data_IF_965324633021
#
_entry.id   IF_965324633021
#
_cell.length_a   1.000
_cell.length_b   1.000
_cell.length_c   1.000
_cell.angle_alpha   90.00
_cell.angle_beta   90.00
_cell.angle_gamma   90.00
#
_symmetry.space_group_name_H-M   'P 1'
#
loop_
_entity.id
_entity.type
_entity.pdbx_description
1 polymer ?
#
# COMPACT_ATOMS: atom_id res chain seq x y z
N UNK A 1 -6.39 8.08 -25.44
CA UNK A 1 -6.01 7.85 -23.57
C UNK A 1 -4.23 7.58 -23.01
N UNK A 2 -4.26 9.16 -22.69
CA UNK A 2 -2.51 8.92 -22.53
C UNK A 2 -2.52 8.52 -21.26
N UNK A 3 -2.07 7.23 -20.81
CA UNK A 3 -0.87 6.84 -19.96
C UNK A 3 0.01 7.74 -19.18
N UNK A 4 -0.30 8.19 -17.95
CA UNK A 4 0.73 9.18 -17.69
C UNK A 4 1.37 8.19 -16.99
N UNK A 5 3.11 8.35 -17.33
CA UNK A 5 3.95 7.65 -16.39
C UNK A 5 4.01 8.52 -15.33
N UNK A 6 3.46 8.21 -14.00
CA UNK A 6 4.08 9.29 -12.74
C UNK A 6 5.44 9.42 -11.98
N UNK A 7 6.38 8.66 -12.46
CA UNK A 7 7.54 7.96 -12.55
C UNK A 7 8.82 8.47 -12.45
N UNK A 8 9.17 9.79 -12.62
CA UNK A 8 9.82 10.91 -12.55
C UNK A 8 10.16 11.81 -11.88
N UNK A 9 8.79 12.27 -11.10
CA UNK A 9 8.82 14.04 -10.02
C UNK A 9 8.34 13.24 -8.64
N UNK A 10 7.83 11.79 -8.17
CA UNK A 10 7.93 11.75 -6.76
C UNK A 10 9.13 10.33 -5.84
N UNK A 11 9.59 11.44 -5.36
CA UNK A 11 10.91 10.20 -4.33
C UNK A 11 10.08 9.37 -3.32
N UNK A 12 9.85 7.89 -4.16
CA UNK A 12 9.27 7.33 -3.64
C UNK A 12 9.93 6.91 -2.45
N UNK A 13 11.01 6.88 -2.23
CA UNK A 13 12.54 6.20 -0.97
C UNK A 13 11.79 7.08 -0.08
N UNK A 14 11.44 8.64 -0.02
CA UNK A 14 10.73 9.27 0.92
C UNK A 14 9.54 8.89 1.32
N UNK A 15 8.56 8.47 0.47
CA UNK A 15 7.60 7.89 1.14
C UNK A 15 7.90 6.92 1.87
N UNK A 16 8.73 6.02 1.33
CA UNK A 16 8.58 4.46 2.51
C UNK A 16 9.43 5.15 3.66
N UNK A 17 10.45 5.92 3.84
CA UNK A 17 11.04 6.03 5.07
C UNK A 17 10.21 6.82 6.06
N UNK A 18 9.03 7.48 5.57
CA UNK A 18 8.08 8.37 6.97
C UNK A 18 6.95 7.48 6.72
N UNK A 19 6.79 5.86 6.70
CA UNK A 19 5.71 4.99 6.40
C UNK A 19 6.85 3.57 8.07
N UNK A 20 7.91 4.20 8.28
CA UNK A 20 8.31 3.58 9.91
C UNK A 20 7.28 2.97 10.88
N UNK A 21 6.42 4.03 11.60
CA UNK A 21 5.30 3.69 12.06
C UNK A 21 5.05 2.29 11.96
N UNK A 22 4.45 1.12 10.49
CA UNK A 22 4.51 0.01 10.42
C UNK A 22 5.67 -0.99 10.78
N UNK A 23 7.22 -0.30 11.57
CA UNK A 23 8.20 -1.45 12.19
C UNK A 23 9.59 -1.42 11.26
N UNK A 24 10.42 -2.60 10.83
CA UNK A 24 11.82 -2.50 10.20
C UNK A 24 11.16 -2.61 8.92
N UNK A 25 11.54 -1.80 7.99
CA UNK A 25 11.18 -2.04 6.50
C UNK A 25 12.19 -3.59 5.65
N UNK A 26 11.64 -4.39 5.27
CA UNK A 26 12.07 -5.31 4.14
C UNK A 26 12.00 -4.96 3.16
N UNK A 27 11.39 -4.70 2.48
CA UNK A 27 11.61 -4.18 1.18
C UNK A 27 10.31 -3.64 0.58
N UNK A 28 11.00 -3.03 -0.71
CA UNK A 28 9.71 -2.13 -1.26
C UNK A 28 9.93 -2.14 -2.46
N UNK A 29 8.75 -1.74 -3.24
CA UNK A 29 8.96 -2.31 -5.11
C UNK A 29 8.14 -0.91 -5.79
N UNK A 30 8.15 -0.11 -6.79
CA UNK A 30 7.21 0.50 -7.63
C UNK A 30 6.56 -0.95 -8.73
N UNK A 31 4.91 -0.40 -8.96
CA UNK A 31 4.34 -1.06 -10.51
C UNK A 31 4.27 -2.76 -9.97
N UNK A 32 4.12 -2.95 -8.46
CA UNK A 32 3.62 -4.06 -8.25
C UNK A 32 2.69 -4.71 -8.30
N UNK A 33 2.16 -5.96 -9.14
CA UNK A 33 0.78 -6.67 -9.24
C UNK A 33 0.15 -6.79 -7.69
N UNK A 34 -0.97 -6.44 -7.76
CA UNK A 34 -2.04 -6.17 -6.30
C UNK A 34 -2.98 -7.81 -6.48
N UNK A 35 -2.64 -8.38 -7.76
CA UNK A 35 -3.55 -9.85 -7.69
C UNK A 35 -2.92 -11.00 -8.79
N UNK A 36 -2.71 -12.02 -8.52
CA UNK A 36 -2.18 -12.72 -9.37
C UNK A 36 -2.96 -12.59 -11.30
N UNK A 37 -1.87 -12.73 -12.08
CA UNK A 37 -2.71 -12.21 -13.41
C UNK A 37 -3.35 -13.35 -13.97
N UNK A 38 -4.39 -12.60 -14.12
CA UNK A 38 -5.62 -14.13 -14.73
C UNK A 38 -5.38 -13.30 -16.31
N UNK A 39 -5.40 -14.94 -16.93
CA UNK A 39 -5.66 -14.51 -18.46
C UNK A 39 -7.04 -13.88 -19.19
N UNK A 40 -7.63 -12.95 -18.54
CA UNK A 40 -8.64 -12.11 -18.81
C UNK A 40 -8.55 -10.46 -19.32
N UNK A 41 -9.31 -10.21 -20.43
CA UNK A 41 -9.64 -8.74 -21.06
C UNK A 41 -10.28 -8.15 -19.89
N UNK A 42 -10.48 -8.55 -18.49
CA UNK A 42 -11.46 -7.72 -18.02
C UNK A 42 -10.50 -7.14 -16.65
N UNK A 43 -9.11 -6.67 -17.01
CA UNK A 43 -8.28 -6.50 -16.03
C UNK A 43 -8.73 -5.18 -14.74
N UNK A 44 -9.08 -5.72 -13.73
CA UNK A 44 -9.90 -4.63 -12.41
C UNK A 44 -9.20 -3.56 -12.64
N UNK A 45 -9.60 -2.32 -12.70
CA UNK A 45 -9.02 -0.81 -12.38
C UNK A 45 -8.35 -1.02 -10.93
N UNK A 46 -7.11 -0.48 -11.15
CA UNK A 46 -5.50 -0.37 -10.34
C UNK A 46 -5.16 -2.25 -10.24
N UNK A 47 -4.89 -2.93 -10.91
CA UNK A 47 -4.43 -4.23 -10.99
C UNK A 47 -3.18 -3.59 -10.23
N UNK A 48 -2.37 -2.88 -10.51
CA UNK A 48 -0.81 -2.81 -10.34
C UNK A 48 -0.95 -1.87 -9.07
N UNK A 49 -0.26 -2.27 -7.86
CA UNK A 49 0.04 -1.11 -6.90
C UNK A 49 1.03 0.25 -7.51
N UNK A 50 1.01 1.63 -7.11
CA UNK A 50 2.21 2.77 -7.60
C UNK A 50 3.10 2.32 -6.78
N UNK A 51 3.11 1.62 -5.27
CA UNK A 51 4.28 1.15 -4.17
C UNK A 51 3.43 0.28 -3.55
N UNK A 52 4.30 -0.77 -3.41
CA UNK A 52 4.33 -1.55 -1.64
C UNK A 52 5.42 -1.73 -1.21
N UNK A 53 5.12 -1.76 -0.16
CA UNK A 53 6.30 -1.62 1.18
C UNK A 53 6.35 -3.01 1.99
N UNK A 54 6.65 -4.04 2.31
CA UNK A 54 6.88 -4.58 3.15
C UNK A 54 8.02 -4.44 4.47
N UNK A 55 6.89 -4.23 5.54
CA UNK A 55 7.16 -4.08 7.01
C UNK A 55 7.36 -5.23 7.85
N UNK A 56 8.36 -5.66 9.15
CA UNK A 56 8.20 -5.94 9.98
C UNK A 56 8.11 -5.46 11.22
N UNK A 57 7.17 -5.57 11.67
CA UNK A 57 6.46 -5.19 13.03
C UNK A 57 6.09 -6.17 14.36
N UNK A 58 5.87 -5.66 15.34
CA UNK A 58 5.97 -6.71 16.22
C UNK A 58 4.62 -7.60 16.58
N UNK A 59 3.65 -7.72 15.90
CA UNK A 59 2.60 -8.08 15.49
C UNK A 59 3.04 -9.28 14.10
N UNK A 60 3.68 -9.32 13.51
CA UNK A 60 4.38 -9.90 12.47
C UNK A 60 4.37 -9.18 11.05
N UNK A 61 4.68 -9.51 10.20
CA UNK A 61 4.89 -8.97 8.61
C UNK A 61 3.62 -8.41 8.28
N UNK A 62 3.97 -6.58 7.76
CA UNK A 62 2.68 -5.92 7.62
C UNK A 62 3.18 -5.33 5.69
N UNK A 63 2.31 -5.61 4.91
CA UNK A 63 2.18 -4.97 3.43
C UNK A 63 1.37 -4.06 3.75
N UNK A 64 2.00 -2.99 2.86
CA UNK A 64 1.59 -1.40 3.14
C UNK A 64 1.77 -0.99 1.46
N UNK A 65 0.34 -0.45 0.70
CA UNK A 65 0.54 -0.30 -0.16
C UNK A 65 -0.16 1.64 -0.14
N UNK A 66 0.78 1.66 -1.33
CA UNK A 66 0.46 3.59 -1.73
C UNK A 66 -0.23 3.61 -2.97
N UNK A 67 -0.95 4.45 -3.18
CA UNK A 67 -1.57 4.95 -4.38
C UNK A 67 -1.24 6.30 -4.73
N UNK A 68 -0.32 6.75 -5.52
CA UNK A 68 0.03 8.33 -5.70
C UNK A 68 -0.81 8.95 -7.07
N UNK A 69 -0.92 10.02 -6.62
CA UNK A 69 -1.74 11.35 -7.40
C UNK A 69 -1.16 12.30 -7.34
N UNK A 70 0.21 12.75 -8.33
CA UNK A 70 0.95 13.77 -8.72
C UNK A 70 0.15 14.39 -9.41
N UNK A 71 -0.67 15.33 -9.20
CA UNK A 71 -1.55 16.06 -9.89
C UNK A 71 -2.07 17.26 -8.68
N UNK A 72 -2.64 18.26 -9.70
CA UNK A 72 -3.41 19.62 -8.69
C UNK A 72 -4.66 19.44 -8.34
N UNK A 73 -5.20 18.56 -8.75
CA UNK A 73 -6.82 18.18 -8.47
C UNK A 73 -6.81 17.35 -6.93
N UNK A 74 -7.68 17.90 -6.31
CA UNK A 74 -7.77 17.08 -4.66
C UNK A 74 -8.32 15.99 -4.92
N UNK A 75 -7.76 15.40 -4.61
CA UNK A 75 -8.63 13.69 -3.84
C UNK A 75 -9.96 13.54 -3.60
N UNK A 76 -11.17 13.30 -4.20
CA UNK A 76 -11.98 12.98 -4.07
C UNK A 76 -12.23 11.65 -3.25
N UNK A 77 -13.41 11.73 -2.55
CA UNK A 77 -13.51 10.66 -1.28
C UNK A 77 -14.32 9.29 -2.59
N UNK A 78 -15.06 9.47 -3.21
CA UNK A 78 -15.33 8.27 -3.99
C UNK A 78 -14.08 7.49 -4.76
N UNK A 79 -13.18 8.18 -5.31
CA UNK A 79 -11.77 7.73 -5.92
C UNK A 79 -10.60 7.13 -4.60
N UNK A 80 -10.99 7.78 -3.49
CA UNK A 80 -10.63 7.46 -2.67
C UNK A 80 -10.86 5.86 -2.02
N UNK A 81 -12.12 6.06 -2.21
CA UNK A 81 -13.05 4.71 -1.54
C UNK A 81 -12.50 3.59 -2.84
N UNK A 82 -12.61 3.76 -4.01
CA UNK A 82 -12.32 2.81 -4.94
C UNK A 82 -11.17 2.51 -4.97
N UNK A 83 -10.03 3.21 -4.54
CA UNK A 83 -8.38 2.44 -4.25
C UNK A 83 -7.77 1.61 -2.91
N UNK A 84 -9.24 2.50 -1.72
CA UNK A 84 -9.12 1.37 -0.45
C UNK A 84 -9.78 0.36 -0.92
N UNK A 85 -10.43 0.09 -1.74
CA UNK A 85 -11.21 -1.22 -1.71
C UNK A 85 -10.59 -2.39 -3.00
N UNK A 86 -9.62 -1.85 -3.86
CA UNK A 86 -8.67 -2.53 -4.55
C UNK A 86 -7.53 -2.68 -3.80
N UNK A 87 -6.83 -1.96 -2.79
CA UNK A 87 -5.05 -1.84 -2.53
C UNK A 87 -5.97 -2.79 -0.80
N UNK A 88 -7.03 -2.98 -0.34
CA UNK A 88 -7.75 -3.23 1.08
C UNK A 88 -7.62 -5.14 0.85
N UNK A 89 -7.47 -5.33 -0.19
CA UNK A 89 -8.02 -7.08 -0.89
C UNK A 89 -6.16 -7.83 -0.51
N UNK A 90 -5.55 -6.98 -0.79
CA UNK A 90 -4.27 -7.66 -0.77
C UNK A 90 -3.18 -6.98 0.64
N UNK A 91 -3.62 -5.50 0.85
CA UNK A 91 -2.31 -4.80 1.94
C UNK A 91 -3.04 -4.86 2.82
N UNK A 92 -2.40 -5.16 4.51
CA UNK A 92 -2.56 -4.63 5.63
C UNK A 92 -3.13 -2.81 5.94
N UNK A 93 -2.24 -2.27 5.18
CA UNK A 93 -2.63 -0.95 5.30
C UNK A 93 -2.71 -0.04 3.72
N UNK A 94 -3.13 0.80 3.92
CA UNK A 94 -3.46 1.54 2.30
C UNK A 94 -3.29 3.61 2.76
N UNK A 95 -2.62 3.77 2.14
CA UNK A 95 -1.85 4.80 1.67
C UNK A 95 -2.51 6.08 0.18
N UNK A 96 -3.21 7.02 0.66
CA UNK A 96 -3.21 7.99 -0.55
C UNK A 96 -2.37 9.02 -0.54
N UNK A 97 -1.09 8.88 -1.77
CA UNK A 97 -0.13 9.90 -1.42
C UNK A 97 -0.70 11.22 -2.29
N UNK A 98 -0.77 12.28 -1.96
CA UNK A 98 -0.96 13.79 -3.05
C UNK A 98 -0.80 14.86 -2.35
N UNK A 99 -0.72 16.11 -3.32
CA UNK A 99 -1.11 17.41 -2.85
C UNK A 99 -1.80 18.27 -2.38
N UNK A 100 -3.33 17.20 -2.82
CA UNK A 100 -4.32 17.94 -1.88
C UNK A 100 -5.68 16.65 -1.73
N UNK A 101 -6.46 17.27 -0.29
CA UNK A 101 -7.22 15.95 -0.48
C UNK A 101 -8.72 16.83 -0.07
N UNK A 102 -9.85 15.96 -0.22
CA UNK A 102 -11.00 16.45 0.10
C UNK A 102 -11.21 16.60 1.53
N UNK A 103 -11.90 17.44 2.16
CA UNK A 103 -12.00 17.67 3.67
C UNK A 103 -12.56 16.18 4.37
N UNK A 104 -13.53 15.61 3.69
CA UNK A 104 -14.19 14.31 4.43
C UNK A 104 -13.71 13.42 4.42
N UNK A 105 -12.23 13.25 3.26
CA UNK A 105 -10.85 11.90 3.49
C UNK A 105 -10.39 11.49 4.95
N UNK A 106 -10.59 12.98 5.83
CA UNK A 106 -10.02 12.76 7.16
C UNK A 106 -10.69 11.76 7.88
N UNK A 107 -12.50 12.01 7.29
CA UNK A 107 -13.72 10.96 8.34
C UNK A 107 -13.21 9.46 7.76
N UNK A 108 -12.82 9.23 6.79
CA UNK A 108 -12.86 7.69 6.24
C UNK A 108 -11.91 6.66 6.73
N UNK A 109 -12.13 6.34 7.78
CA UNK A 109 -11.15 5.52 8.78
C UNK A 109 -9.75 4.82 8.47
N UNK A 110 -10.09 3.80 7.61
CA UNK A 110 -8.96 3.07 7.21
C UNK A 110 -8.15 3.17 6.35
N UNK A 111 -8.35 4.60 5.98
CA UNK A 111 -7.14 5.58 4.89
C UNK A 111 -6.29 5.89 5.43
N UNK A 112 -5.21 5.97 5.39
CA UNK A 112 -3.94 6.56 5.28
C UNK A 112 -3.73 8.17 4.36
N UNK A 113 -3.22 9.18 4.79
CA UNK A 113 -2.98 10.31 3.57
C UNK A 113 -1.76 10.55 3.99
N UNK A 114 -0.70 10.74 2.96
CA UNK A 114 0.69 11.33 2.71
C UNK A 114 0.61 12.28 1.30
N UNK A 115 0.73 13.30 2.48
CA UNK A 115 1.10 14.66 1.57
C UNK A 115 2.16 14.81 1.21
N UNK A 116 2.49 14.94 -0.24
CA UNK A 116 3.51 15.34 -1.42
C UNK A 116 4.31 16.14 -1.22
N UNK A 117 4.00 17.13 -0.86
CA UNK A 117 4.54 18.54 -1.18
C UNK A 117 5.26 18.92 0.52
N UNK A 118 4.54 18.41 1.51
CA UNK A 118 4.80 18.54 3.05
C UNK A 118 5.65 17.28 3.22
N UNK A 119 5.97 15.78 2.49
CA UNK A 119 6.72 15.23 2.87
C UNK A 119 6.73 14.46 3.64
N UNK A 120 5.04 14.21 4.21
CA UNK A 120 4.49 13.29 5.50
C UNK A 120 3.35 13.04 5.54
N UNK A 121 3.21 12.00 6.60
CA UNK A 121 1.82 11.00 6.83
C UNK A 121 1.19 12.25 7.77
N UNK A 122 0.31 12.95 6.79
CA UNK A 122 -1.38 13.46 7.55
C UNK A 122 -2.19 12.77 7.96
N UNK A 123 -2.34 11.76 7.77
CA UNK A 123 -3.75 10.78 8.55
C UNK A 123 -2.52 9.33 8.58
N UNK A 124 -2.93 8.58 9.99
CA UNK A 124 -2.58 7.13 9.67
C UNK A 124 -3.71 6.26 9.06
N UNK A 125 -3.42 5.15 8.48
CA UNK A 125 -4.63 4.44 8.35
C UNK A 125 -4.88 3.25 9.09
N UNK A 126 -6.23 2.96 9.10
CA UNK A 126 -6.78 1.92 9.99
C UNK A 126 -6.11 0.74 9.35
N UNK A 127 -6.18 -0.41 10.32
CA UNK A 127 -5.90 -2.04 9.68
C UNK A 127 -6.73 -2.45 8.72
N UNK A 128 -6.90 -3.10 7.59
CA UNK A 128 -7.39 -3.50 6.53
C UNK A 128 -7.12 -4.96 7.20
N UNK A 129 -8.18 -5.96 5.87
CA UNK A 129 -8.13 -7.19 6.48
C UNK A 129 -8.44 -7.69 4.99
N UNK A 130 -7.14 -8.13 4.51
CA UNK A 130 -7.11 -8.76 3.37
C UNK A 130 -7.64 -10.18 3.06
N UNK A 131 -7.17 -10.42 1.89
CA UNK A 131 -7.59 -11.92 1.45
C UNK A 131 -6.12 -12.73 1.49
N UNK A 132 -5.93 -13.38 2.19
CA UNK A 132 -4.71 -14.40 2.48
C UNK A 132 -3.79 -14.94 1.34
N UNK A 133 -4.89 -15.13 0.50
CA UNK A 133 -4.33 -15.68 -1.18
C UNK A 133 -3.57 -14.43 -1.67
N UNK A 134 -4.48 -13.22 -1.91
CA UNK A 134 -4.24 -12.43 -2.56
C UNK A 134 -2.70 -11.56 -1.83
N UNK A 135 -2.69 -11.08 -0.60
CA UNK A 135 -1.87 -10.94 0.11
C UNK A 135 -0.62 -11.73 0.36
N UNK A 136 -0.50 -12.95 0.14
CA UNK A 136 0.74 -13.91 -0.13
C UNK A 136 1.05 -13.66 -1.21
N UNK A 137 0.28 -13.66 -2.77
CA UNK A 137 0.40 -13.74 -4.08
C UNK A 137 1.23 -12.43 -3.85
N UNK A 138 0.90 -11.00 -3.39
CA UNK A 138 1.41 -9.96 -3.51
C UNK A 138 2.87 -9.78 -2.87
N UNK A 139 3.01 -10.19 -1.85
CA UNK A 139 3.99 -10.21 -1.00
C UNK A 139 5.20 -11.04 -1.66
N UNK A 140 4.82 -12.24 -1.74
CA UNK A 140 5.95 -13.18 -2.82
C UNK A 140 6.33 -12.05 -4.08
N UNK A 141 5.36 -11.79 -4.90
CA UNK A 141 5.99 -10.69 -6.13
C UNK A 141 6.92 -9.75 -5.29
N UNK A 142 6.58 -9.32 -4.64
CA UNK A 142 7.36 -8.06 -4.09
C UNK A 142 8.56 -9.01 -3.51
N UNK A 143 8.90 -9.34 -2.82
CA UNK A 143 10.38 -10.33 -2.43
C UNK A 143 10.81 -10.79 -3.65
N UNK A 144 10.38 -11.57 -4.66
CA UNK A 144 10.90 -11.89 -6.27
C UNK A 144 11.14 -10.46 -6.29
N UNK A 145 10.75 -9.35 -6.79
CA UNK A 145 11.12 -8.39 -7.62
C UNK A 145 12.27 -7.86 -6.77
N UNK A 146 12.20 -7.94 -5.32
CA UNK A 146 13.56 -7.21 -4.73
C UNK A 146 14.67 -8.22 -4.52
N UNK A 147 14.71 -9.38 -4.61
CA UNK A 147 15.50 -10.47 -4.70
C UNK A 147 16.16 -10.79 -3.01
N UNK A 148 14.85 -10.79 -2.18
CA UNK A 148 15.18 -11.20 -0.94
C UNK A 148 13.85 -12.25 -0.35
N UNK A 149 14.65 -13.27 0.47
CA UNK A 149 14.47 -14.14 1.22
C UNK A 149 13.83 -13.49 2.33
N UNK A 150 12.42 -13.87 2.65
CA UNK A 150 11.93 -13.52 3.73
C UNK A 150 11.04 -14.48 4.49
N UNK A 151 10.71 -15.39 5.47
CA UNK A 151 9.44 -16.49 6.41
C UNK A 151 8.16 -15.58 6.67
N UNK A 152 7.37 -15.97 5.58
CA UNK A 152 5.68 -15.56 5.64
C UNK A 152 5.57 -15.94 6.76
N UNK A 153 4.29 -15.69 7.22
CA UNK A 153 3.33 -16.73 8.04
C UNK A 153 2.27 -17.46 6.86
N UNK A 154 1.49 -18.53 7.78
CA UNK A 154 0.42 -19.11 7.21
C UNK A 154 -0.94 -17.91 6.42
N UNK A 155 -0.73 -17.02 7.54
CA UNK A 155 -2.24 -16.00 7.39
C UNK A 155 -1.24 -14.73 7.90
N UNK A 156 -1.63 -13.74 6.93
CA UNK A 156 -1.85 -12.37 7.15
C UNK A 156 -2.05 -11.85 8.87
N UNK A 157 -2.79 -12.57 9.09
CA UNK A 157 -4.14 -12.24 10.09
C UNK A 157 -3.45 -12.86 11.60
N UNK A 158 -2.47 -14.18 11.42
CA UNK A 158 -1.49 -14.30 12.01
C UNK A 158 -0.97 -13.83 12.82
N UNK A 159 -1.25 -12.92 14.40
CA UNK A 159 -0.60 -12.56 15.17
C UNK A 159 0.40 -13.55 15.92
N UNK A 160 2.19 -12.64 15.94
CA UNK A 160 3.10 -13.13 16.63
C UNK A 160 2.31 -13.19 18.20
N UNK A 161 1.90 -14.35 18.94
CA UNK A 161 1.26 -13.79 20.57
C UNK A 161 3.06 -13.53 21.33
N UNK A 162 3.10 -12.56 22.06
CA UNK A 162 4.69 -12.18 22.69
C UNK A 162 4.69 -13.60 23.07
N UNK A 163 5.98 -14.11 22.99
CA UNK A 163 6.88 -15.22 23.83
C UNK A 163 7.13 -14.74 25.17
N UNK A 164 6.38 -15.37 26.28
CA UNK A 164 6.68 -15.25 27.79
C UNK A 164 6.04 -13.81 27.85
N UNK A 165 4.90 -13.91 28.48
CA UNK A 165 4.45 -12.85 29.56
C UNK A 165 4.99 -13.61 31.30
#
# INVERSE_FOLDING_TARGET
MPFYHASETVNVDLIVRRLDRHGRLVCWATEVPLEPVYLTTDRPPCYRGDLLALFEGPSGPSLVGVEVKDWDARVSIPMARDYLRAYGRACQHFYLAANGFAEGLFSVRDLGLFHLDRREVVKAPGTLRPEPSLWRSAVERLLEICDVAFDLPGDPHQTTLPRGA
#
